data_IF_266829221240
#
_entry.id   IF_266829221240
#
_cell.length_a   1.000
_cell.length_b   1.000
_cell.length_c   1.000
_cell.angle_alpha   90.00
_cell.angle_beta   90.00
_cell.angle_gamma   90.00
#
_symmetry.space_group_name_H-M   'P 1'
#
loop_
_entity.id
_entity.type
_entity.pdbx_description
1 polymer ?
#
# COMPACT_ATOMS: atom_id res chain seq x y z
N UNK A 1 -4.97 19.33 13.47
CA UNK A 1 -5.65 18.79 14.98
C UNK A 1 -6.51 18.85 13.92
N UNK A 2 -7.62 18.07 13.85
CA UNK A 2 -9.19 18.42 13.33
C UNK A 2 -10.20 18.07 14.44
N UNK A 3 -11.08 19.46 14.78
CA UNK A 3 -12.01 18.92 16.02
C UNK A 3 -11.11 18.61 17.83
N UNK A 4 -9.97 19.23 17.74
CA UNK A 4 -9.53 18.66 18.94
C UNK A 4 -8.28 17.29 18.71
N UNK A 5 -8.67 16.13 17.70
CA UNK A 5 -8.37 14.68 17.00
C UNK A 5 -6.77 15.20 16.89
N UNK A 6 -5.72 14.66 16.87
CA UNK A 6 -4.85 14.38 16.58
C UNK A 6 -4.45 13.62 15.57
N UNK A 7 -4.20 13.99 14.11
CA UNK A 7 -4.47 13.01 12.51
C UNK A 7 -2.82 12.94 12.25
N UNK A 8 -2.21 12.09 12.05
CA UNK A 8 -0.92 11.58 11.59
C UNK A 8 -0.92 10.98 10.24
N UNK A 9 -0.58 11.31 9.53
CA UNK A 9 -0.68 10.78 8.03
C UNK A 9 0.74 10.50 7.63
N UNK A 10 1.00 8.97 7.56
CA UNK A 10 2.75 8.33 6.80
C UNK A 10 2.42 8.25 5.21
N UNK A 11 2.75 9.35 4.62
CA UNK A 11 3.11 8.80 3.53
C UNK A 11 4.45 7.90 3.10
N UNK A 12 4.48 7.00 2.48
CA UNK A 12 5.57 6.36 1.75
C UNK A 12 5.95 6.16 0.16
N UNK A 13 6.73 5.91 -0.02
CA UNK A 13 7.05 5.62 -1.58
C UNK A 13 6.36 4.64 -2.52
N UNK A 14 5.80 4.36 -3.45
CA UNK A 14 5.02 3.97 -4.03
C UNK A 14 6.34 2.42 -4.48
N UNK A 15 5.63 1.15 -4.20
CA UNK A 15 5.89 -0.24 -4.41
C UNK A 15 6.01 -0.09 -6.20
N UNK A 16 6.97 -0.98 -7.02
CA UNK A 16 6.88 -1.00 -8.09
C UNK A 16 6.50 -2.64 -8.63
N UNK A 17 6.27 -2.49 -9.18
CA UNK A 17 5.62 -4.15 -9.76
C UNK A 17 6.53 -4.87 -10.53
N UNK A 18 7.54 -4.13 -11.39
CA UNK A 18 8.71 -4.66 -11.97
C UNK A 18 9.64 -6.23 -11.10
N UNK A 19 9.55 -7.12 -11.31
CA UNK A 19 10.70 -8.01 -10.96
C UNK A 19 11.78 -7.28 -10.22
N UNK A 20 12.78 -6.27 -11.78
CA UNK A 20 13.80 -6.13 -11.62
C UNK A 20 13.93 -5.35 -10.27
N UNK A 21 12.51 -4.71 -9.40
CA UNK A 21 12.86 -3.84 -8.98
C UNK A 21 13.01 -3.98 -7.21
N UNK A 22 12.70 -5.08 -7.45
CA UNK A 22 12.26 -5.97 -5.86
C UNK A 22 13.42 -5.21 -4.55
N UNK A 23 14.82 -5.01 -5.24
CA UNK A 23 15.41 -4.32 -4.44
C UNK A 23 15.13 -3.07 -3.91
N UNK A 24 14.57 -2.44 -4.69
CA UNK A 24 14.21 -1.16 -4.48
C UNK A 24 12.89 -1.30 -3.38
N UNK A 25 11.91 -2.07 -3.61
CA UNK A 25 11.29 -2.37 -2.87
C UNK A 25 11.41 -2.56 -1.38
N UNK A 26 12.32 -3.54 -1.41
CA UNK A 26 12.89 -4.35 -0.15
C UNK A 26 13.30 -2.86 0.99
N UNK A 27 14.26 -2.41 0.52
CA UNK A 27 14.43 -0.75 0.87
C UNK A 27 12.96 0.05 1.20
N UNK A 28 12.37 0.38 0.51
CA UNK A 28 11.26 1.12 1.15
C UNK A 28 10.51 0.01 2.39
N UNK A 29 10.10 -1.48 2.27
CA UNK A 29 9.80 -2.14 2.74
C UNK A 29 10.34 -1.84 4.79
N UNK A 30 11.80 -1.88 3.94
CA UNK A 30 12.08 -1.25 5.81
C UNK A 30 11.92 -0.57 6.32
N UNK A 31 12.21 0.26 5.33
CA UNK A 31 12.02 1.72 5.98
C UNK A 31 10.67 2.02 7.04
N UNK A 32 9.30 1.38 5.79
CA UNK A 32 8.27 1.50 6.45
C UNK A 32 8.48 0.69 7.70
N UNK A 33 8.68 -0.55 7.35
CA UNK A 33 9.08 -1.63 9.45
C UNK A 33 9.85 -0.74 10.24
N UNK A 34 10.51 0.18 9.84
CA UNK A 34 11.06 1.12 11.07
C UNK A 34 10.13 1.78 11.69
N UNK A 35 9.54 2.74 10.53
CA UNK A 35 8.42 3.88 10.81
C UNK A 35 7.38 2.39 11.64
N UNK A 36 6.57 1.78 11.95
CA UNK A 36 5.39 1.00 12.11
C UNK A 36 6.20 0.15 13.13
N UNK A 37 6.84 0.22 13.50
CA UNK A 37 7.59 -0.33 14.80
C UNK A 37 7.59 1.08 15.78
N UNK A 38 8.26 1.92 15.59
CA UNK A 38 8.13 3.09 16.17
C UNK A 38 7.10 3.57 16.47
N UNK A 39 5.84 3.61 15.69
CA UNK A 39 4.68 4.43 15.85
C UNK A 39 4.15 3.23 14.66
N UNK A 40 3.06 2.25 15.69
CA UNK A 40 2.47 1.69 14.94
C UNK A 40 1.38 2.23 14.24
N UNK A 41 0.54 2.02 13.02
CA UNK A 41 -0.47 2.82 12.23
C UNK A 41 -1.89 2.13 13.12
N UNK A 42 -2.75 3.03 13.50
CA UNK A 42 -4.04 2.32 13.62
C UNK A 42 -4.68 1.81 12.34
N UNK A 43 -5.07 2.51 11.17
CA UNK A 43 -5.16 2.05 9.98
C UNK A 43 -4.14 2.10 8.89
N UNK A 44 -4.16 1.20 8.38
CA UNK A 44 -3.14 0.75 7.10
C UNK A 44 -4.10 1.20 5.56
N UNK A 45 -3.45 2.29 4.85
CA UNK A 45 -4.26 2.12 3.54
C UNK A 45 -3.69 1.08 2.46
N UNK A 46 -4.05 0.76 1.92
CA UNK A 46 -3.45 -0.04 0.72
C UNK A 46 -4.21 0.19 -0.86
N UNK A 47 -3.06 1.31 -1.34
CA UNK A 47 -3.70 2.47 -2.43
C UNK A 47 -3.80 1.91 -4.17
N UNK A 48 -4.50 1.73 -4.64
CA UNK A 48 -4.68 1.11 -6.37
C UNK A 48 -5.47 2.40 -7.12
N UNK A 49 -4.87 2.34 -8.17
CA UNK A 49 -6.16 2.90 -9.10
C UNK A 49 -7.25 1.73 -9.45
N UNK A 50 -8.41 2.26 -9.86
CA UNK A 50 -9.81 1.35 -10.24
C UNK A 50 -9.71 1.66 -11.52
N UNK A 51 -8.75 2.52 -12.38
CA UNK A 51 -8.75 2.66 -13.67
C UNK A 51 -7.34 1.50 -14.38
N UNK A 52 -6.85 1.40 -13.74
CA UNK A 52 -5.69 0.12 -14.40
C UNK A 52 -6.54 -1.13 -14.36
N UNK A 53 -6.65 -1.27 -15.90
CA UNK A 53 -6.90 -2.52 -16.35
C UNK A 53 -5.33 -3.54 -16.08
N UNK A 54 -5.09 -4.07 -14.86
CA UNK A 54 -4.00 -5.27 -14.70
C UNK A 54 -5.10 -6.40 -14.51
N UNK A 55 -5.71 -6.96 -16.32
CA UNK A 55 -5.75 -8.57 -16.10
C UNK A 55 -5.07 -9.88 -15.37
N UNK A 56 -3.70 -9.13 -15.11
CA UNK A 56 -2.90 -10.41 -14.61
C UNK A 56 -2.69 -10.13 -13.28
N UNK A 57 -2.27 -11.67 -12.41
CA UNK A 57 -2.46 -11.44 -10.70
C UNK A 57 -1.00 -11.03 -10.87
N UNK A 58 -0.60 -9.97 -11.13
CA UNK A 58 0.65 -9.40 -11.17
C UNK A 58 0.85 -8.54 -9.69
N UNK A 59 0.18 -8.54 -8.70
CA UNK A 59 0.09 -7.73 -7.34
C UNK A 59 0.19 -8.61 -6.33
N UNK A 60 -0.13 -10.01 -6.67
CA UNK A 60 0.61 -10.96 -5.39
C UNK A 60 1.46 -10.96 -5.11
N UNK A 61 2.69 -11.42 -5.71
CA UNK A 61 4.21 -10.95 -5.39
C UNK A 61 4.28 -9.96 -4.68
N UNK A 62 3.95 -8.66 -4.92
CA UNK A 62 4.05 -7.52 -4.39
C UNK A 62 3.31 -7.75 -2.82
N UNK A 63 1.88 -8.09 -2.76
CA UNK A 63 1.51 -8.30 -1.75
C UNK A 63 1.92 -9.25 -0.71
N UNK A 64 2.60 -10.22 -1.10
CA UNK A 64 3.34 -11.30 -0.47
C UNK A 64 4.59 -10.57 -0.03
N UNK A 65 5.43 -9.38 -0.44
CA UNK A 65 6.47 -9.03 -0.10
C UNK A 65 6.15 -7.72 0.83
N UNK A 66 5.06 -7.06 0.70
CA UNK A 66 4.74 -6.28 2.31
C UNK A 66 4.13 -7.77 3.09
N UNK A 67 3.51 -8.36 3.18
CA UNK A 67 3.01 -9.42 4.09
C UNK A 67 4.47 -9.51 4.77
N UNK A 68 5.40 -10.34 4.04
CA UNK A 68 6.86 -10.55 4.40
C UNK A 68 7.64 -9.80 5.06
N UNK A 69 7.35 -8.57 4.58
CA UNK A 69 8.06 -7.45 5.38
C UNK A 69 7.39 -6.98 6.82
N UNK A 70 6.09 -6.87 6.92
CA UNK A 70 5.05 -5.99 8.04
C UNK A 70 4.55 -7.31 8.81
N UNK A 71 4.68 -8.14 8.02
CA UNK A 71 4.16 -9.46 8.93
C UNK A 71 2.39 -9.15 8.59
N UNK A 72 1.95 -10.64 8.42
CA UNK A 72 0.13 -10.71 8.12
C UNK A 72 -0.63 -9.40 9.36
N UNK A 73 -0.08 -9.50 10.41
CA UNK A 73 -0.87 -8.49 11.23
C UNK A 73 -1.41 -7.22 10.44
N UNK A 74 -0.36 -7.00 9.72
CA UNK A 74 -0.87 -5.72 8.76
C UNK A 74 -2.05 -5.75 8.49
N UNK A 75 -2.41 -6.46 8.07
CA UNK A 75 -4.16 -6.85 7.08
C UNK A 75 -5.28 -6.22 7.84
N UNK A 76 -4.69 -6.61 9.41
CA UNK A 76 -6.23 -6.24 10.00
C UNK A 76 -6.59 -4.96 10.09
N UNK A 77 -5.83 -4.32 9.90
CA UNK A 77 -6.69 -2.73 9.89
C UNK A 77 -6.28 -2.17 8.63
N UNK A 78 -6.28 -2.49 7.54
CA UNK A 78 -6.44 -2.24 5.84
C UNK A 78 -7.16 -2.21 5.54
N UNK A 79 -7.62 -0.44 4.54
CA UNK A 79 -8.67 -0.59 3.91
C UNK A 79 -8.14 -0.34 2.48
N UNK A 80 -8.46 -1.01 1.91
CA UNK A 80 -8.02 -0.92 -0.06
C UNK A 80 -8.87 0.10 -0.58
N UNK A 81 -8.02 1.17 -0.95
CA UNK A 81 -8.69 2.35 -1.77
C UNK A 81 -8.36 2.22 -2.78
N UNK A 82 -9.09 2.55 -3.83
CA UNK A 82 -9.09 2.62 -5.17
C UNK A 82 -9.44 3.86 -5.42
N UNK A 83 -8.33 4.68 -6.34
CA UNK A 83 -8.77 5.88 -6.35
C UNK A 83 -9.05 6.21 -7.78
N UNK A 84 -9.11 7.09 -8.60
CA UNK A 84 -9.50 7.13 -9.72
C UNK A 84 -11.29 6.94 -9.86
N UNK A 85 -11.66 6.48 -9.29
CA UNK A 85 -13.48 6.43 -9.05
C UNK A 85 -14.56 7.38 -10.13
N UNK A 86 -13.61 8.55 -10.48
CA UNK A 86 -14.87 9.13 -10.83
C UNK A 86 -14.17 8.60 -13.29
N UNK A 87 -13.64 7.46 -13.19
CA UNK A 87 -12.75 7.29 -14.68
C UNK A 87 -13.54 6.55 -15.77
N UNK A 88 -13.85 6.96 -16.82
CA UNK A 88 -14.65 6.17 -17.96
C UNK A 88 -14.65 4.66 -17.49
N UNK A 89 -15.53 3.87 -17.33
CA UNK A 89 -15.37 2.10 -17.70
C UNK A 89 -14.80 1.75 -19.07
N UNK A 90 -13.91 1.15 -19.11
CA UNK A 90 -13.26 0.67 -20.09
C UNK A 90 -14.39 0.53 -21.31
N UNK A 91 -14.53 1.15 -22.60
CA UNK A 91 -14.82 0.39 -23.55
C UNK A 91 -15.36 -1.07 -23.66
N UNK A 92 -16.65 -1.64 -23.68
CA UNK A 92 -17.05 -2.47 -23.79
C UNK A 92 -17.40 -4.13 -24.93
#
# INVERSE_FOLDING_TARGET
>A
MVDGVKIRVFDTPGLKSSAFEQSYNRKVLSNVKKLTKKCPPDIVLYVDRLDLQTRDMNDLPMLRSVTSALGPSIWRNVIVTLTHAASAPPDG
#
